data_IF_545379360735
#
_entry.id   IF_545379360735
#
_cell.length_a   1.000
_cell.length_b   1.000
_cell.length_c   1.000
_cell.angle_alpha   90.00
_cell.angle_beta   90.00
_cell.angle_gamma   90.00
#
_symmetry.space_group_name_H-M   'P 1'
#
loop_
_entity.id
_entity.type
_entity.pdbx_description
1 polymer ?
#
# COMPACT_ATOMS: atom_id res chain seq x y z
N UNK A 1 21.24 58.20 -5.84
CA UNK A 1 21.16 56.46 -4.58
C UNK A 1 20.22 55.91 -5.27
N UNK A 2 21.02 55.02 -6.08
CA UNK A 2 19.95 53.71 -6.74
C UNK A 2 19.59 52.26 -5.86
N UNK A 3 18.33 52.07 -5.80
CA UNK A 3 18.72 50.84 -4.78
C UNK A 3 18.30 49.87 -5.88
N UNK A 4 18.82 48.76 -5.84
CA UNK A 4 19.27 47.43 -6.66
C UNK A 4 18.23 46.61 -5.66
N UNK A 5 16.71 46.74 -7.06
CA UNK A 5 16.01 45.30 -6.88
C UNK A 5 16.68 44.07 -7.02
N UNK A 6 16.60 43.33 -5.41
CA UNK A 6 17.29 41.53 -5.79
C UNK A 6 16.00 41.30 -6.55
N UNK A 7 16.23 40.81 -7.86
CA UNK A 7 15.43 39.88 -8.60
C UNK A 7 15.74 38.43 -7.87
N UNK A 8 14.40 38.11 -7.46
CA UNK A 8 14.22 36.18 -6.82
C UNK A 8 14.57 36.07 -7.79
N UNK A 9 15.14 34.26 -7.93
CA UNK A 9 15.17 33.71 -9.16
C UNK A 9 13.86 32.47 -8.93
N UNK A 10 13.22 32.61 -10.09
CA UNK A 10 11.73 32.24 -10.47
C UNK A 10 12.35 30.71 -11.07
N UNK A 11 11.69 29.90 -10.09
CA UNK A 11 11.68 28.60 -9.56
C UNK A 11 12.19 27.38 -11.21
N UNK A 12 12.92 26.67 -11.11
CA UNK A 12 13.29 25.97 -12.22
C UNK A 12 11.66 25.11 -12.56
N UNK A 13 10.93 25.68 -13.57
CA UNK A 13 10.06 24.79 -14.48
C UNK A 13 10.45 23.16 -14.13
N UNK A 14 10.03 22.67 -13.15
CA UNK A 14 9.84 20.88 -13.47
C UNK A 14 8.65 20.64 -15.31
N UNK A 15 10.13 20.47 -16.42
CA UNK A 15 9.43 20.47 -16.81
C UNK A 15 9.42 18.62 -17.18
N UNK A 16 7.66 18.02 -16.84
CA UNK A 16 8.22 16.71 -16.48
C UNK A 16 7.36 16.28 -17.72
N UNK A 17 8.76 15.62 -18.41
CA UNK A 17 8.92 14.95 -19.68
C UNK A 17 8.25 13.73 -19.61
N UNK A 18 6.85 13.02 -19.69
CA UNK A 18 6.09 11.98 -19.56
C UNK A 18 6.53 10.88 -21.13
N UNK A 19 8.03 10.65 -21.14
CA UNK A 19 8.39 10.52 -22.18
C UNK A 19 9.14 8.78 -21.91
N UNK A 20 8.39 7.44 -22.70
CA UNK A 20 8.81 6.34 -22.13
C UNK A 20 8.32 5.68 -20.99
N UNK A 21 7.06 4.92 -21.42
CA UNK A 21 7.10 4.48 -20.24
C UNK A 21 7.70 3.11 -19.62
N UNK A 22 7.95 2.96 -18.47
CA UNK A 22 8.82 1.96 -18.09
C UNK A 22 7.96 0.95 -17.21
N UNK A 23 8.29 0.03 -17.11
CA UNK A 23 7.34 -0.56 -15.81
C UNK A 23 8.59 -1.75 -15.20
N UNK A 24 8.82 -2.16 -14.59
CA UNK A 24 9.38 -3.44 -14.14
C UNK A 24 8.89 -4.02 -13.31
N UNK A 25 8.68 -5.89 -13.47
CA UNK A 25 7.96 -6.56 -12.10
C UNK A 25 9.25 -7.55 -11.51
N UNK A 26 9.00 -7.63 -10.23
CA UNK A 26 9.90 -8.15 -9.74
C UNK A 26 9.03 -9.39 -8.93
N UNK A 27 9.47 -10.98 -9.25
CA UNK A 27 8.56 -11.74 -8.06
C UNK A 27 9.80 -12.24 -7.23
N UNK A 28 9.88 -12.31 -6.18
CA UNK A 28 11.09 -12.97 -5.87
C UNK A 28 12.25 -12.64 -5.81
N UNK A 29 12.76 -13.86 -6.28
CA UNK A 29 14.89 -12.96 -6.62
C UNK A 29 14.49 -12.55 -8.26
N UNK A 30 13.49 -13.35 -8.81
CA UNK A 30 13.24 -12.72 -10.43
C UNK A 30 13.34 -11.43 -11.01
N UNK A 31 13.56 -10.48 -11.89
CA UNK A 31 13.09 -9.40 -12.77
C UNK A 31 12.66 -9.22 -13.65
N UNK A 32 11.67 -8.71 -14.49
CA UNK A 32 11.79 -8.44 -15.57
C UNK A 32 11.15 -6.79 -16.32
N UNK A 33 11.56 -6.48 -17.00
CA UNK A 33 11.20 -5.01 -17.82
C UNK A 33 10.55 -5.45 -18.80
N UNK A 34 9.47 -4.07 -19.16
CA UNK A 34 8.79 -5.13 -20.51
C UNK A 34 9.46 -5.17 -21.61
N UNK A 35 10.84 -4.50 -22.10
CA UNK A 35 11.71 -5.13 -22.84
C UNK A 35 12.18 -6.99 -22.86
N UNK A 36 12.21 -7.20 -21.60
CA UNK A 36 12.20 -9.00 -21.26
C UNK A 36 10.96 -9.66 -21.45
N UNK A 37 10.01 -9.07 -21.31
CA UNK A 37 8.91 -9.73 -21.32
C UNK A 37 7.45 -8.96 -21.08
N UNK A 38 6.69 -9.08 -22.00
CA UNK A 38 5.45 -8.41 -22.43
C UNK A 38 4.65 -9.06 -20.89
N UNK A 39 3.86 -7.54 -20.56
CA UNK A 39 3.20 -7.68 -19.15
C UNK A 39 2.25 -6.54 -18.86
N UNK A 40 0.43 -6.41 -18.50
CA UNK A 40 0.11 -5.86 -17.98
C UNK A 40 -0.21 -5.86 -16.52
N UNK A 41 -0.39 -4.83 -16.31
CA UNK A 41 -1.50 -4.68 -14.98
C UNK A 41 -1.81 -3.58 -14.82
N UNK A 42 -2.89 -3.87 -13.61
CA UNK A 42 -4.28 -3.46 -12.69
C UNK A 42 -3.88 -2.99 -11.49
N UNK A 43 -3.85 -1.75 -10.99
CA UNK A 43 -3.52 -1.72 -9.36
C UNK A 43 -4.49 -0.78 -9.01
N UNK A 44 -5.52 -1.00 -8.78
CA UNK A 44 -6.79 -0.01 -8.11
C UNK A 44 -6.19 0.95 -6.94
N UNK A 45 -6.29 2.15 -7.25
CA UNK A 45 -5.76 3.19 -6.25
C UNK A 45 -7.38 3.15 -5.68
N UNK A 46 -7.99 2.49 -4.83
CA UNK A 46 -9.29 2.94 -4.00
C UNK A 46 -8.63 3.75 -2.71
N UNK A 47 -9.77 4.45 -2.55
CA UNK A 47 -9.63 5.55 -1.57
C UNK A 47 -10.39 4.93 -0.31
N UNK A 48 -10.39 4.00 0.07
CA UNK A 48 -11.05 2.58 0.95
C UNK A 48 -9.75 1.91 1.72
N UNK A 49 -10.72 1.56 2.75
CA UNK A 49 -10.09 0.42 4.21
C UNK A 49 -9.28 -0.91 3.46
N UNK A 50 -9.44 -1.22 2.54
CA UNK A 50 -9.42 -2.69 1.45
C UNK A 50 -7.80 -2.72 1.77
N UNK A 51 -7.26 -3.62 1.57
CA UNK A 51 -5.75 -3.46 0.75
C UNK A 51 -5.63 -3.78 -0.24
N UNK A 52 -4.45 -2.61 -0.87
CA UNK A 52 -4.15 -2.85 -1.90
C UNK A 52 -4.13 -4.02 -2.63
N UNK A 53 -4.78 -4.08 -3.54
CA UNK A 53 -4.68 -5.21 -4.75
C UNK A 53 -3.55 -4.94 -5.88
N UNK A 54 -3.16 -5.41 -6.86
CA UNK A 54 -2.75 -5.78 -7.78
C UNK A 54 -2.94 -6.83 -8.54
N UNK A 55 -3.64 -6.98 -10.05
CA UNK A 55 -3.75 -7.99 -11.15
C UNK A 55 -2.16 -7.73 -12.19
N UNK A 56 -1.76 -8.89 -12.22
CA UNK A 56 -0.34 -8.69 -13.23
C UNK A 56 -0.60 -9.70 -14.16
N UNK A 57 -0.84 -9.61 -15.73
CA UNK A 57 -0.95 -10.76 -16.31
C UNK A 57 0.47 -10.85 -17.44
N UNK A 58 1.01 -11.92 -17.15
CA UNK A 58 2.25 -11.87 -18.01
C UNK A 58 2.09 -12.88 -19.39
N UNK A 59 2.58 -12.51 -20.32
CA UNK A 59 2.34 -12.81 -21.37
C UNK A 59 3.45 -14.43 -21.61
N UNK A 60 3.14 -15.31 -22.15
CA UNK A 60 4.50 -16.56 -22.54
C UNK A 60 5.50 -16.92 -21.58
N UNK A 61 5.14 -16.51 -20.29
CA UNK A 61 6.10 -16.88 -19.47
C UNK A 61 6.60 -18.51 -19.62
N UNK A 62 7.80 -18.82 -19.59
CA UNK A 62 8.80 -20.03 -19.39
C UNK A 62 8.11 -21.00 -18.43
N UNK A 63 7.52 -22.06 -18.92
CA UNK A 63 7.28 -23.06 -17.93
C UNK A 63 8.03 -22.97 -16.32
N UNK A 64 9.53 -23.31 -16.50
CA UNK A 64 9.61 -23.26 -15.45
C UNK A 64 9.58 -21.91 -14.44
N UNK A 65 9.66 -20.46 -14.90
CA UNK A 65 9.34 -19.39 -14.37
C UNK A 65 7.63 -19.38 -14.19
N UNK A 66 6.80 -20.14 -14.56
CA UNK A 66 5.11 -20.24 -14.21
C UNK A 66 5.52 -21.06 -13.11
N UNK A 67 5.92 -22.37 -13.33
CA UNK A 67 6.39 -22.93 -12.30
C UNK A 67 7.10 -22.59 -10.49
N UNK A 68 7.84 -21.69 -10.79
CA UNK A 68 8.40 -21.21 -9.57
C UNK A 68 7.43 -20.34 -8.84
N UNK A 69 6.32 -19.50 -9.73
CA UNK A 69 5.94 -18.03 -8.99
C UNK A 69 4.59 -19.09 -8.15
N UNK A 70 5.12 -18.73 -6.63
CA UNK A 70 4.06 -19.47 -6.06
C UNK A 70 3.16 -18.34 -4.97
N UNK A 71 2.10 -18.66 -4.01
CA UNK A 71 1.87 -17.90 -2.93
C UNK A 71 2.46 -17.70 -2.31
N UNK A 72 2.38 -16.35 -1.46
CA UNK A 72 3.00 -15.90 -0.59
C UNK A 72 4.39 -15.68 -1.00
N UNK A 73 4.94 -14.83 -2.54
CA UNK A 73 5.79 -14.86 -2.84
C UNK A 73 6.17 -13.72 -3.03
N UNK A 74 7.05 -12.46 -2.57
CA UNK A 74 7.31 -11.02 -2.84
C UNK A 74 7.18 -10.83 -4.10
N UNK A 75 6.64 -9.75 -4.40
CA UNK A 75 6.38 -9.21 -5.55
C UNK A 75 5.92 -7.37 -5.29
N UNK A 76 6.98 -7.07 -6.06
CA UNK A 76 7.56 -5.45 -6.01
C UNK A 76 6.97 -5.24 -7.83
N UNK A 77 6.04 -4.03 -7.75
CA UNK A 77 5.94 -3.50 -8.96
C UNK A 77 6.35 -1.79 -9.03
N UNK A 78 7.09 -1.77 -10.21
CA UNK A 78 7.77 -0.48 -10.44
C UNK A 78 7.26 0.22 -11.61
N UNK A 79 6.69 1.28 -11.80
CA UNK A 79 6.54 1.80 -12.85
C UNK A 79 6.24 3.65 -13.42
N UNK A 80 6.85 4.30 -14.48
CA UNK A 80 6.62 5.02 -14.45
C UNK A 80 7.18 5.63 -15.63
N UNK A 81 7.90 6.82 -15.57
CA UNK A 81 8.44 7.60 -17.15
C UNK A 81 10.09 7.46 -16.80
N UNK A 82 10.63 7.39 -18.26
CA UNK A 82 12.38 7.15 -17.81
C UNK A 82 12.95 8.89 -17.07
N UNK A 83 13.57 8.02 -16.46
CA UNK A 83 13.92 8.94 -14.77
C UNK A 83 13.10 9.58 -13.67
N UNK A 84 11.96 8.75 -14.16
CA UNK A 84 11.07 9.10 -12.63
C UNK A 84 10.39 7.63 -12.78
N UNK A 85 10.75 6.60 -11.94
CA UNK A 85 10.46 5.25 -12.17
C UNK A 85 10.30 4.85 -10.33
N UNK A 86 8.79 4.84 -9.73
CA UNK A 86 9.04 4.52 -8.47
C UNK A 86 8.06 3.11 -7.83
N UNK A 87 8.03 2.67 -6.94
CA UNK A 87 7.54 1.45 -6.64
C UNK A 87 6.11 1.88 -6.48
N UNK A 88 4.81 1.47 -7.42
CA UNK A 88 3.74 1.68 -7.45
C UNK A 88 2.49 0.56 -6.69
N UNK A 89 3.39 -0.62 -6.23
CA UNK A 89 2.68 -1.60 -5.71
C UNK A 89 3.86 -2.59 -5.15
N UNK A 90 3.43 -2.64 -4.09
CA UNK A 90 4.40 -3.71 -2.87
C UNK A 90 3.66 -4.76 -2.42
N UNK A 91 4.07 -6.12 -2.37
CA UNK A 91 2.70 -7.26 -1.95
C UNK A 91 3.47 -8.36 -1.54
N UNK A 92 2.48 -9.20 -1.84
CA UNK A 92 2.66 -10.38 -2.23
C UNK A 92 1.61 -11.40 -3.02
N UNK A 93 2.39 -12.40 -3.52
CA UNK A 93 1.56 -13.22 -4.60
C UNK A 93 0.38 -14.02 -3.75
N UNK A 94 -0.93 -13.51 -4.09
CA UNK A 94 -2.29 -14.35 -3.42
C UNK A 94 -2.36 -15.78 -4.15
N UNK A 95 -2.39 -15.20 -5.70
CA UNK A 95 -3.02 -16.74 -6.50
C UNK A 95 -2.30 -16.08 -7.73
N UNK A 96 -2.07 -17.42 -8.39
CA UNK A 96 -1.58 -17.48 -9.79
C UNK A 96 -2.48 -18.21 -10.69
N UNK A 97 -2.56 -18.01 -11.82
CA UNK A 97 -3.85 -18.88 -12.79
C UNK A 97 -3.02 -18.51 -14.08
N UNK A 98 -3.24 -20.02 -14.94
CA UNK A 98 -2.51 -20.29 -16.02
C UNK A 98 -3.52 -20.04 -17.15
N UNK A 99 -4.02 -19.52 -18.55
CA UNK A 99 -4.54 -19.62 -19.21
C UNK A 99 -4.19 -19.32 -20.45
N UNK A 100 -4.90 -20.57 -21.62
CA UNK A 100 -4.25 -20.90 -22.82
C UNK A 100 -5.33 -19.94 -24.14
N UNK A 101 -5.04 -19.07 -24.78
CA UNK A 101 -5.65 -18.21 -25.55
C UNK A 101 -5.16 -18.41 -26.78
N UNK A 102 -5.55 -19.57 -27.63
CA UNK A 102 -4.73 -19.81 -29.01
C UNK A 102 -3.32 -20.46 -28.91
N UNK A 103 -2.49 -19.79 -29.27
CA UNK A 103 -1.04 -19.75 -29.49
C UNK A 103 -0.47 -19.07 -27.97
N UNK A 104 -0.97 -18.03 -27.64
CA UNK A 104 -0.36 -17.99 -26.06
C UNK A 104 -0.69 -17.95 -24.89
N UNK A 105 -0.24 -18.20 -23.91
CA UNK A 105 -0.13 -18.49 -22.28
C UNK A 105 0.06 -17.19 -21.37
N UNK A 106 -0.96 -17.19 -21.28
CA UNK A 106 -1.73 -15.71 -20.02
C UNK A 106 -1.17 -16.30 -18.88
N UNK A 107 -0.31 -15.57 -18.05
CA UNK A 107 -0.16 -15.67 -16.57
C UNK A 107 -0.59 -14.88 -15.72
N UNK A 108 -1.57 -15.09 -15.13
CA UNK A 108 -2.76 -13.99 -14.22
C UNK A 108 -1.52 -13.84 -13.00
N UNK A 109 -1.28 -13.45 -12.31
CA UNK A 109 -1.04 -13.45 -10.97
C UNK A 109 -1.58 -12.05 -10.22
N UNK A 110 -2.55 -12.43 -9.19
CA UNK A 110 -3.05 -11.85 -8.39
C UNK A 110 -2.04 -11.09 -6.99
N UNK A 111 -1.99 -10.18 -6.91
CA UNK A 111 -1.21 -9.93 -5.68
C UNK A 111 -2.36 -8.82 -4.41
N UNK A 112 -1.40 -9.14 -3.41
CA UNK A 112 -2.29 -8.67 -2.00
C UNK A 112 -1.06 -7.74 -1.18
N UNK A 113 -1.46 -6.33 -0.84
CA UNK A 113 -0.27 -6.15 -0.05
C UNK A 113 -0.07 -6.95 1.04
N UNK A 114 0.93 -6.96 1.74
CA UNK A 114 1.77 -8.00 2.82
C UNK A 114 0.96 -7.87 4.14
N UNK A 115 -0.13 -7.75 3.90
CA UNK A 115 -1.10 -7.22 5.48
C UNK A 115 -1.88 -8.65 5.66
N UNK A 116 -2.07 -9.87 4.89
CA UNK A 116 -3.20 -11.20 5.32
C UNK A 116 -2.63 -11.54 6.90
N UNK A 117 -1.63 -11.31 7.15
CA UNK A 117 -0.85 -11.67 8.55
C UNK A 117 -1.82 -10.76 9.65
N UNK A 118 -1.72 -9.97 9.35
CA UNK A 118 -2.22 -8.72 9.99
C UNK A 118 -3.36 -8.59 10.22
N UNK A 119 -4.61 -9.15 9.37
CA UNK A 119 -6.03 -9.38 9.17
C UNK A 119 -6.52 -10.38 9.70
N UNK A 120 -5.58 -11.39 10.14
CA UNK A 120 -5.91 -12.55 11.04
C UNK A 120 -5.67 -12.41 12.24
N UNK A 121 -4.50 -11.21 12.44
CA UNK A 121 -4.02 -11.21 13.82
C UNK A 121 -5.18 -10.83 14.89
N UNK A 122 -5.57 -11.54 15.89
CA UNK A 122 -6.04 -11.46 17.05
C UNK A 122 -5.36 -10.23 18.38
N UNK A 123 -6.51 -9.35 18.75
CA UNK A 123 -5.86 -8.58 20.26
C UNK A 123 -7.34 -9.18 21.04
N UNK A 124 -6.13 -8.96 22.41
CA UNK A 124 -7.12 -8.95 23.37
C UNK A 124 -6.64 -8.55 24.36
N UNK A 125 -6.70 -6.95 24.50
CA UNK A 125 -5.91 -5.82 25.39
C UNK A 125 -6.74 -5.17 25.97
N UNK A 126 -6.94 -4.57 27.25
CA UNK A 126 -7.41 -3.35 27.84
C UNK A 126 -6.63 -2.52 28.07
N UNK A 127 -7.30 -1.15 28.05
CA UNK A 127 -7.03 0.08 28.30
C UNK A 127 -7.27 0.59 29.52
N UNK A 128 -6.74 0.88 30.02
CA UNK A 128 -6.92 2.11 31.22
C UNK A 128 -7.99 3.40 30.78
N UNK A 129 -8.94 3.20 32.08
CA UNK A 129 -9.48 4.80 32.00
C UNK A 129 -8.33 5.98 31.81
N UNK A 130 -9.21 6.73 30.85
CA UNK A 130 -8.63 8.00 30.72
C UNK A 130 -7.84 7.65 29.75
N UNK A 131 -7.69 7.00 29.13
CA UNK A 131 -6.69 6.40 27.74
C UNK A 131 -7.29 7.59 26.52
N UNK A 132 -6.40 7.92 25.48
CA UNK A 132 -7.25 8.65 24.03
C UNK A 132 -6.93 7.66 23.20
N UNK A 133 -7.76 7.69 22.22
CA UNK A 133 -7.96 6.75 21.02
C UNK A 133 -6.68 7.05 20.65
N UNK A 134 -5.84 8.27 20.29
CA UNK A 134 -4.33 8.01 19.79
C UNK A 134 -3.68 7.19 20.25
N UNK A 135 -3.65 7.43 21.67
CA UNK A 135 -2.69 6.55 22.14
C UNK A 135 -2.92 5.01 22.07
N UNK A 136 -4.32 4.05 22.07
CA UNK A 136 -4.59 2.95 21.58
C UNK A 136 -4.18 2.73 20.71
N UNK A 137 -4.31 3.34 19.11
CA UNK A 137 -4.46 3.46 18.09
C UNK A 137 -2.28 2.88 17.80
N UNK A 138 -1.72 4.07 18.31
CA UNK A 138 -0.39 3.40 18.46
C UNK A 138 -0.29 2.45 18.60
N UNK A 139 -0.20 1.93 20.02
CA UNK A 139 0.20 1.06 20.77
C UNK A 139 -0.78 0.21 19.82
N UNK A 140 -1.45 -0.30 19.37
CA UNK A 140 -1.58 -1.23 17.91
C UNK A 140 -1.20 -1.56 17.09
N UNK A 141 -0.67 -0.42 16.86
CA UNK A 141 -0.35 -0.46 15.37
C UNK A 141 1.34 -1.05 15.77
N UNK A 142 1.91 -0.72 16.90
CA UNK A 142 3.53 -1.08 17.21
C UNK A 142 3.65 -2.53 17.55
N UNK A 143 2.36 -2.57 18.19
CA UNK A 143 2.25 -4.41 18.29
C UNK A 143 2.38 -5.39 17.32
N UNK A 144 1.60 -4.53 16.39
CA UNK A 144 1.62 -5.31 15.17
C UNK A 144 2.65 -4.98 13.98
N UNK A 145 3.95 -3.87 14.28
CA UNK A 145 4.31 -3.94 13.77
C UNK A 145 4.35 -3.41 12.16
N UNK A 146 3.39 -2.39 12.33
CA UNK A 146 3.27 -1.23 11.26
C UNK A 146 3.85 0.18 11.64
N UNK A 147 4.25 0.41 10.77
CA UNK A 147 5.15 2.05 10.12
C UNK A 147 3.65 2.91 10.29
N UNK A 148 4.03 3.62 11.46
CA UNK A 148 2.38 5.28 11.27
C UNK A 148 3.22 6.20 10.61
N UNK A 149 2.88 6.43 9.40
CA UNK A 149 2.69 7.89 8.63
C UNK A 149 2.12 9.12 9.29
N UNK A 150 1.43 9.82 8.39
CA UNK A 150 0.63 10.58 8.92
C UNK A 150 -0.52 10.31 10.25
N UNK A 151 -0.89 10.86 11.37
CA UNK A 151 -1.53 10.51 11.97
C UNK A 151 -2.81 12.25 12.78
N UNK A 152 -3.53 11.96 11.74
CA UNK A 152 -5.04 13.27 12.22
C UNK A 152 -5.87 12.24 12.65
N UNK A 153 -6.27 12.75 13.50
CA UNK A 153 -7.45 12.35 13.61
C UNK A 153 -8.69 13.51 13.88
N UNK A 154 -10.11 13.39 13.38
CA UNK A 154 -10.74 14.39 13.36
C UNK A 154 -11.35 14.73 15.07
N UNK A 155 -11.54 13.91 15.72
CA UNK A 155 -11.60 13.63 17.16
C UNK A 155 -10.71 12.82 17.81
N UNK A 156 -9.85 13.13 18.85
CA UNK A 156 -9.38 12.23 19.79
C UNK A 156 -9.93 12.02 21.02
N UNK A 157 -11.16 11.18 20.65
CA UNK A 157 -11.86 10.54 21.59
C UNK A 157 -11.37 10.09 23.09
N UNK A 158 -11.26 10.43 24.48
CA UNK A 158 -11.11 9.94 25.62
C UNK A 158 -12.04 8.56 25.81
N UNK A 159 -11.65 8.18 26.16
CA UNK A 159 -12.56 6.38 27.32
C UNK A 159 -12.41 6.59 28.86
N UNK A 160 -13.17 7.29 29.24
CA UNK A 160 -13.37 7.59 30.82
C UNK A 160 -13.13 6.09 31.64
N UNK A 161 -13.88 5.44 31.06
CA UNK A 161 -14.33 4.07 31.68
C UNK A 161 -13.27 2.73 31.18
N UNK A 162 -11.76 3.57 30.42
CA UNK A 162 -11.10 2.66 29.65
C UNK A 162 -11.90 2.03 28.44
N UNK A 163 -11.15 0.93 27.80
CA UNK A 163 -11.51 0.33 26.44
C UNK A 163 -10.70 -1.01 26.51
N UNK A 164 -11.90 -1.89 26.01
CA UNK A 164 -11.36 -3.28 25.86
C UNK A 164 -11.24 -3.67 24.21
N UNK A 165 -9.79 -3.73 23.54
CA UNK A 165 -9.55 -4.38 22.63
C UNK A 165 -9.72 -5.80 22.15
N UNK A 166 -10.84 -6.41 21.92
CA UNK A 166 -11.27 -7.87 21.28
C UNK A 166 -11.55 -8.16 20.61
N UNK A 167 -10.47 -9.03 19.54
CA UNK A 167 -11.09 -9.44 18.02
C UNK A 167 -9.62 -9.30 17.00
N UNK A 168 -10.23 -9.58 15.70
CA UNK A 168 -9.59 -9.17 14.89
C UNK A 168 -9.24 -7.71 14.54
N UNK A 169 -7.70 -7.14 14.85
CA UNK A 169 -6.91 -5.99 15.02
C UNK A 169 -7.62 -4.95 13.86
N UNK A 170 -7.74 -5.36 12.88
CA UNK A 170 -8.66 -4.78 11.53
C UNK A 170 -9.98 -3.86 11.73
N UNK A 171 -10.53 -5.05 12.78
CA UNK A 171 -11.94 -4.91 12.99
C UNK A 171 -12.13 -3.86 14.07
N UNK A 172 -11.21 -3.89 15.28
CA UNK A 172 -11.27 -2.85 16.55
C UNK A 172 -10.48 -1.64 15.75
N UNK A 173 -8.97 -1.31 15.14
CA UNK A 173 -8.71 -0.19 14.39
C UNK A 173 -9.79 0.15 13.76
N UNK A 174 -10.85 -0.20 12.96
CA UNK A 174 -11.95 0.34 12.18
C UNK A 174 -12.68 1.01 13.32
N UNK A 175 -13.68 0.23 14.47
CA UNK A 175 -13.92 0.30 15.02
C UNK A 175 -13.64 2.18 15.91
N UNK A 176 -12.13 2.22 16.28
CA UNK A 176 -11.56 3.06 16.86
C UNK A 176 -11.56 4.57 16.19
N UNK A 177 -10.79 4.07 15.04
CA UNK A 177 -10.62 4.94 13.97
C UNK A 177 -11.93 6.04 13.40
N UNK A 178 -12.90 5.00 12.52
CA UNK A 178 -14.13 5.31 11.88
C UNK A 178 -14.77 5.88 12.83
N UNK A 179 -15.73 4.80 13.80
CA UNK A 179 -16.70 5.16 14.55
C UNK A 179 -16.55 6.20 15.30
N UNK A 180 -15.34 5.92 16.45
CA UNK A 180 -15.14 6.94 17.62
C UNK A 180 -13.92 7.81 17.10
N UNK A 181 -13.49 7.93 16.28
CA UNK A 181 -12.79 9.67 16.18
C UNK A 181 -13.06 10.12 14.62
N UNK A 182 -13.81 9.72 13.79
CA UNK A 182 -14.76 10.34 12.80
C UNK A 182 -13.70 10.51 11.65
N UNK A 183 -12.53 9.51 11.12
CA UNK A 183 -11.55 9.40 10.75
C UNK A 183 -11.70 8.59 9.86
N UNK A 184 -10.68 8.46 8.71
CA UNK A 184 -10.66 7.51 7.25
C UNK A 184 -8.90 6.49 8.08
N UNK A 185 -9.15 5.63 7.51
CA UNK A 185 -7.34 5.04 7.56
C UNK A 185 -7.03 4.49 6.53
N UNK A 186 -6.21 4.65 5.51
CA UNK A 186 -5.69 3.45 4.71
C UNK A 186 -4.30 3.11 5.21
N UNK A 187 -3.67 1.95 4.12
CA UNK A 187 -3.11 1.14 4.43
C UNK A 187 -2.10 1.20 3.31
N UNK A 188 -1.23 1.84 2.98
CA UNK A 188 -0.02 1.65 1.56
C UNK A 188 1.26 1.01 1.92
N UNK A 189 1.86 0.36 1.09
CA UNK A 189 3.11 -0.29 1.41
C UNK A 189 3.39 -0.83 3.06
N UNK A 190 2.40 -0.69 3.75
CA UNK A 190 2.92 -1.52 5.18
C UNK A 190 2.80 -0.25 6.36
N UNK A 191 2.63 1.37 5.84
CA UNK A 191 2.38 2.46 6.25
C UNK A 191 0.92 2.63 6.61
N UNK A 192 0.76 2.50 7.68
CA UNK A 192 -0.39 2.91 8.11
C UNK A 192 -0.60 4.76 7.97
N UNK A 193 -1.58 5.15 7.57
CA UNK A 193 -1.91 7.06 7.13
C UNK A 193 -3.58 6.79 7.60
N UNK A 194 -3.95 8.11 8.55
CA UNK A 194 -4.85 8.41 9.52
C UNK A 194 -5.08 9.84 9.23
N UNK A 195 -6.26 10.07 8.37
CA UNK A 195 -6.20 11.34 8.21
C UNK A 195 -8.29 11.96 8.46
N UNK A 196 -7.90 13.07 9.05
CA UNK A 196 -9.57 13.91 8.96
C UNK A 196 -10.20 14.16 7.46
N UNK A 197 -11.36 13.31 7.68
CA UNK A 197 -12.46 13.30 6.21
C UNK A 197 -12.52 14.53 5.47
N UNK A 198 -12.51 15.83 6.20
CA UNK A 198 -12.89 16.85 6.05
C UNK A 198 -11.25 17.67 5.27
N UNK A 199 -9.95 16.88 5.75
CA UNK A 199 -8.62 17.64 4.89
C UNK A 199 -8.43 16.56 3.47
#
# INVERSE_FOLDING_TARGET
FRQRSSAVPLGKECSVKFWKRQATLQIGSKRFGMDDLYFKFTVPFEDSEKLGTATIEAYNLSPATRNSIKKGMPIILNAGYEGDIGAIFTGKVSQVSDKHSGTEVITTIAAAEALEEWLSKEVNKTYTAGSKASAIVKDLLNIFGLEVGTMELAVDKEYPRGKVCKGKVKNVLTEIVTSDCKSRFLIRNGIVTINDPKT
#
